data_IF_567135240388
#
_entry.id   IF_567135240388
#
_cell.length_a   1.000
_cell.length_b   1.000
_cell.length_c   1.000
_cell.angle_alpha   90.00
_cell.angle_beta   90.00
_cell.angle_gamma   90.00
#
_symmetry.space_group_name_H-M   'P 1'
#
loop_
_entity.id
_entity.type
_entity.pdbx_description
1 polymer ?
#
# COMPACT_ATOMS: atom_id res chain seq x y z
N UNK A 1 -5.68 28.36 -12.73
CA UNK A 1 -4.52 28.29 -12.33
C UNK A 1 -4.89 26.78 -11.10
N UNK A 2 -4.15 25.85 -11.62
CA UNK A 2 -4.84 24.80 -11.15
C UNK A 2 -3.37 24.66 -10.23
N UNK A 3 -4.10 24.63 -9.20
CA UNK A 3 -2.90 24.63 -7.45
C UNK A 3 -2.94 22.83 -7.30
N UNK A 4 -1.79 22.41 -8.14
CA UNK A 4 -1.25 21.20 -8.01
C UNK A 4 -0.30 21.31 -6.45
N UNK A 5 -0.55 20.93 -5.01
CA UNK A 5 0.04 20.59 -3.89
C UNK A 5 1.17 20.04 -4.49
N UNK A 6 2.23 20.26 -5.16
CA UNK A 6 3.47 19.37 -5.13
C UNK A 6 4.04 20.11 -3.86
N UNK A 7 3.72 19.15 -2.88
CA UNK A 7 4.51 18.71 -1.02
C UNK A 7 5.26 17.50 -1.78
N UNK A 8 6.46 17.09 -2.54
CA UNK A 8 7.53 16.86 -2.66
C UNK A 8 8.50 17.57 -1.56
N UNK A 9 8.85 16.85 -0.42
CA UNK A 9 9.63 17.38 0.77
C UNK A 9 10.71 17.02 0.79
N UNK A 10 12.00 17.53 0.74
CA UNK A 10 13.27 17.17 0.56
C UNK A 10 14.08 16.43 1.48
N UNK A 11 14.15 14.88 1.33
CA UNK A 11 15.21 14.34 2.02
C UNK A 11 15.36 12.47 1.61
N UNK A 12 16.75 12.63 1.01
CA UNK A 12 17.28 11.31 0.37
C UNK A 12 16.64 10.85 -0.45
N UNK A 13 17.66 11.50 -2.04
CA UNK A 13 18.20 10.49 -3.18
C UNK A 13 16.59 9.44 -3.60
N UNK A 14 15.95 9.91 -3.56
CA UNK A 14 14.40 9.47 -4.14
C UNK A 14 13.83 7.87 -4.31
N UNK A 15 14.18 6.97 -3.14
CA UNK A 15 13.21 5.76 -3.77
C UNK A 15 11.95 5.85 -4.11
N UNK A 16 11.94 5.19 -5.20
CA UNK A 16 10.24 5.77 -5.77
C UNK A 16 9.40 5.84 -4.56
N UNK A 17 7.95 6.79 -5.48
CA UNK A 17 7.23 7.03 -4.08
C UNK A 17 6.23 5.57 -3.40
N UNK A 18 6.34 4.81 -2.20
CA UNK A 18 5.89 4.21 -1.67
C UNK A 18 4.49 3.75 -2.36
N UNK A 19 3.73 5.21 -2.82
CA UNK A 19 2.28 5.19 -3.14
C UNK A 19 2.16 5.68 -4.82
N UNK A 20 1.59 4.85 -5.15
CA UNK A 20 1.59 4.94 -6.58
C UNK A 20 -0.15 5.25 -7.21
N UNK A 21 -0.83 6.09 -7.73
CA UNK A 21 -2.30 5.72 -8.53
C UNK A 21 -2.02 5.40 -10.18
N UNK A 22 -2.57 4.09 -10.18
CA UNK A 22 -2.69 3.71 -11.13
C UNK A 22 -3.82 3.87 -12.19
N UNK A 23 -4.76 4.09 -11.64
CA UNK A 23 -6.34 4.54 -12.27
C UNK A 23 -6.83 4.76 -11.09
N UNK A 24 -8.56 5.84 -11.58
CA UNK A 24 -9.20 5.89 -10.82
C UNK A 24 -9.58 5.05 -9.93
N UNK A 25 -9.73 4.54 -8.69
CA UNK A 25 -9.42 3.45 -7.92
C UNK A 25 -9.02 2.13 -7.54
N UNK A 26 -7.93 2.27 -8.62
CA UNK A 26 -6.77 1.64 -8.10
C UNK A 26 -5.35 2.14 -8.01
N UNK A 27 -5.17 1.61 -6.78
CA UNK A 27 -3.49 2.37 -6.18
C UNK A 27 -2.40 0.48 -6.64
N UNK A 28 -0.89 1.07 -6.46
CA UNK A 28 -0.59 0.58 -5.97
C UNK A 28 0.41 1.11 -4.96
N UNK A 29 0.71 0.19 -3.25
CA UNK A 29 1.17 0.72 -2.55
C UNK A 29 2.60 -0.36 -2.20
N UNK A 30 3.80 0.35 -1.56
CA UNK A 30 4.55 -0.40 -1.44
C UNK A 30 4.37 -0.61 0.42
N UNK A 31 5.30 -2.21 0.33
CA UNK A 31 5.08 -3.35 1.55
C UNK A 31 5.29 -2.50 2.85
N UNK A 32 6.06 -2.07 2.99
CA UNK A 32 6.63 -0.89 3.75
C UNK A 32 5.83 0.05 4.13
N UNK A 33 4.67 0.68 3.62
CA UNK A 33 4.17 1.40 4.62
C UNK A 33 3.44 0.83 5.36
N UNK A 34 3.20 1.94 6.38
CA UNK A 34 2.66 1.78 7.79
C UNK A 34 0.64 2.01 7.56
N UNK A 35 -0.14 0.80 8.30
CA UNK A 35 -1.80 1.55 8.31
C UNK A 35 -2.32 2.59 8.56
N UNK A 36 -1.21 4.35 9.03
CA UNK A 36 -1.89 5.01 8.64
C UNK A 36 -1.95 5.84 7.31
N UNK A 37 -0.66 5.63 7.08
CA UNK A 37 0.19 5.72 5.83
C UNK A 37 -0.85 5.31 4.47
N UNK A 38 -0.85 3.77 4.42
CA UNK A 38 -2.07 3.23 3.19
C UNK A 38 -3.29 3.56 4.29
N UNK A 39 -4.09 3.76 4.76
CA UNK A 39 -4.78 5.23 4.91
C UNK A 39 -5.22 6.63 4.41
N UNK A 40 -3.93 7.09 4.56
CA UNK A 40 -3.69 8.35 3.95
C UNK A 40 -3.89 8.17 2.28
N UNK A 41 -3.51 6.99 1.75
CA UNK A 41 -3.15 7.10 0.06
C UNK A 41 -3.97 6.49 -0.28
N UNK A 42 -4.57 5.97 0.27
CA UNK A 42 -6.35 5.17 -0.71
C UNK A 42 -7.22 5.24 0.26
N UNK A 43 -7.27 5.38 1.71
CA UNK A 43 -8.53 5.24 2.52
C UNK A 43 -8.91 3.80 2.71
N UNK A 44 -7.90 2.89 2.14
CA UNK A 44 -8.15 1.45 2.76
C UNK A 44 -7.52 1.76 4.37
N UNK A 45 -8.94 1.20 5.29
CA UNK A 45 -8.21 0.84 6.95
C UNK A 45 -7.84 -0.55 7.02
N UNK A 46 -6.71 -0.66 7.43
CA UNK A 46 -6.18 -1.81 7.72
C UNK A 46 -6.37 -2.61 9.39
N UNK A 47 -7.13 -4.07 10.03
CA UNK A 47 -7.50 -3.89 11.15
C UNK A 47 -6.19 -4.20 12.12
N UNK A 48 -6.26 -4.51 13.15
CA UNK A 48 -5.39 -4.47 14.25
C UNK A 48 -4.90 -5.11 14.25
N UNK A 49 -4.12 -6.03 14.66
CA UNK A 49 -3.05 -7.38 14.31
C UNK A 49 -1.85 -7.47 14.64
N UNK A 50 -0.70 -8.97 14.60
CA UNK A 50 0.63 -8.81 14.82
C UNK A 50 1.21 -8.27 13.54
N UNK A 51 0.81 -7.03 13.19
CA UNK A 51 1.69 -6.22 11.64
C UNK A 51 1.56 -4.62 12.20
N UNK A 52 2.58 -4.43 11.38
CA UNK A 52 2.47 -2.48 11.90
C UNK A 52 2.13 -1.70 10.16
N UNK A 53 2.49 -2.87 8.77
CA UNK A 53 2.80 -2.58 7.89
C UNK A 53 1.59 -3.24 7.05
N UNK A 54 1.28 -2.85 5.21
CA UNK A 54 1.17 -3.46 4.47
C UNK A 54 1.41 -5.22 4.12
N UNK A 55 2.65 -5.43 4.15
CA UNK A 55 3.21 -6.05 4.14
C UNK A 55 2.96 -7.25 5.24
N UNK A 56 3.12 -7.08 6.58
CA UNK A 56 2.86 -7.67 7.29
C UNK A 56 1.09 -7.75 7.18
N UNK A 57 0.00 -7.33 6.64
CA UNK A 57 -1.41 -7.67 6.94
C UNK A 57 -1.14 -8.48 5.93
N UNK A 58 -0.25 -8.51 4.42
CA UNK A 58 -0.78 -9.39 3.27
C UNK A 58 0.02 -10.72 4.14
N UNK A 59 1.39 -10.31 4.59
CA UNK A 59 1.60 -11.79 5.68
C UNK A 59 1.02 -12.54 6.47
N UNK A 60 -0.18 -11.94 7.13
CA UNK A 60 -1.01 -12.74 8.11
C UNK A 60 -1.74 -13.18 7.65
N UNK A 61 -2.86 -12.35 6.96
CA UNK A 61 -3.80 -12.56 5.85
C UNK A 61 -3.67 -14.15 5.39
N UNK A 62 -2.27 -14.23 4.56
CA UNK A 62 -2.38 -15.05 3.80
C UNK A 62 -1.65 -16.49 4.43
N UNK A 63 -1.03 -16.38 5.93
CA UNK A 63 -0.63 -17.07 6.17
C UNK A 63 0.84 -17.91 6.01
N UNK A 64 1.38 -17.09 4.57
CA UNK A 64 2.98 -17.72 4.39
C UNK A 64 2.90 -16.41 3.55
N UNK A 65 4.35 -16.95 2.82
CA UNK A 65 5.10 -15.98 2.44
C UNK A 65 4.13 -15.77 0.94
N UNK A 66 3.87 -14.94 0.32
CA UNK A 66 3.18 -14.28 -0.62
C UNK A 66 3.94 -14.48 -2.35
N UNK A 67 2.74 -14.71 -3.22
CA UNK A 67 3.69 -15.41 -4.49
C UNK A 67 3.29 -14.21 -5.15
N UNK A 68 3.52 -13.74 -6.00
CA UNK A 68 3.24 -12.68 -7.76
C UNK A 68 1.89 -13.25 -7.99
N UNK A 69 0.80 -12.54 -7.73
CA UNK A 69 -0.46 -12.69 -8.49
C UNK A 69 -1.39 -12.73 -7.63
N UNK A 70 -0.62 -13.44 -5.99
CA UNK A 70 -1.84 -13.83 -5.15
C UNK A 70 -2.41 -12.52 -4.84
N UNK A 71 -4.45 -13.00 -4.18
CA UNK A 71 -5.18 -11.84 -4.38
C UNK A 71 -5.76 -12.52 -2.94
N UNK A 72 -6.35 -11.22 -2.33
CA UNK A 72 -7.36 -11.69 -1.13
C UNK A 72 -7.85 -10.37 -1.15
N UNK A 73 -9.63 -10.91 -1.25
CA UNK A 73 -10.73 -9.43 -0.27
C UNK A 73 -10.98 -9.34 0.93
N UNK A 74 -10.71 -7.98 1.08
CA UNK A 74 -10.37 -7.07 2.49
C UNK A 74 -11.86 -6.09 2.35
N UNK A 75 -13.11 -6.41 3.13
CA UNK A 75 -14.55 -5.65 2.73
C UNK A 75 -14.44 -4.98 1.41
N UNK A 76 -14.51 -3.54 0.38
CA UNK A 76 -14.88 -3.08 -0.77
C UNK A 76 -13.59 -3.27 -1.31
N UNK A 77 -12.06 -3.95 -0.81
CA UNK A 77 -10.95 -3.56 -1.31
C UNK A 77 -10.95 -5.53 -1.64
N UNK A 78 -10.23 -4.98 -2.63
CA UNK A 78 -9.39 -6.50 -3.30
C UNK A 78 -7.90 -6.14 -3.75
N UNK A 79 -7.02 -6.97 -2.40
CA UNK A 79 -5.57 -6.52 -2.11
C UNK A 79 -5.06 -7.85 -3.37
N UNK A 80 -3.96 -7.24 -4.26
CA UNK A 80 -3.16 -8.16 -4.78
C UNK A 80 -1.83 -7.80 -5.03
N UNK A 81 -1.17 -8.72 -4.82
CA UNK A 81 0.48 -8.93 -4.29
C UNK A 81 1.14 -8.70 -6.09
N UNK A 82 1.62 -7.27 -6.29
CA UNK A 82 2.47 -6.94 -7.50
C UNK A 82 3.42 -7.55 -7.46
N UNK A 83 4.46 -7.49 -6.73
CA UNK A 83 5.82 -7.65 -6.67
C UNK A 83 6.22 -8.54 -5.23
N UNK A 84 7.21 -8.96 -5.41
CA UNK A 84 7.98 -9.57 -3.78
C UNK A 84 9.60 -9.54 -3.90
N UNK A 85 9.99 -8.72 -3.51
CA UNK A 85 11.43 -8.35 -3.38
C UNK A 85 11.58 -8.59 -2.16
#
# INVERSE_FOLDING_TARGET
EEIVGEIDDEHDRAAPPLTRVQRPGEWVLGGGLHRDEVFDACGLELPDGPFETLAGFVLDTLGRVPEEGDAFDHGDWKVVVREMD
#
